data_IF_475151561027
#
_entry.id   IF_475151561027
#
_cell.length_a   1.000
_cell.length_b   1.000
_cell.length_c   1.000
_cell.angle_alpha   90.00
_cell.angle_beta   90.00
_cell.angle_gamma   90.00
#
_symmetry.space_group_name_H-M   'P 1'
#
loop_
_entity.id
_entity.type
_entity.pdbx_description
1 polymer ?
#
# COMPACT_ATOMS: atom_id res chain seq x y z
N UNK A 1 -60.60 11.81 11.49
CA UNK A 1 -58.99 12.53 12.70
C UNK A 1 -57.63 11.36 12.66
N UNK A 2 -58.17 10.04 12.15
CA UNK A 2 -56.84 9.51 11.50
C UNK A 2 -56.10 9.95 10.47
N UNK A 3 -56.15 10.69 9.90
CA UNK A 3 -55.76 10.77 7.95
C UNK A 3 -54.64 11.98 8.42
N UNK A 4 -54.44 13.02 9.09
CA UNK A 4 -53.91 13.81 9.86
C UNK A 4 -52.87 13.52 10.26
N UNK A 5 -52.93 12.66 11.64
CA UNK A 5 -51.69 11.94 12.55
C UNK A 5 -51.01 11.07 11.62
N UNK A 6 -52.05 10.00 10.87
CA UNK A 6 -51.00 9.52 9.66
C UNK A 6 -49.94 9.97 8.33
N UNK A 7 -50.39 10.95 7.81
CA UNK A 7 -49.66 12.27 7.21
C UNK A 7 -48.40 12.64 8.06
N UNK A 8 -48.40 13.31 8.84
CA UNK A 8 -47.58 13.84 10.01
C UNK A 8 -46.47 12.64 10.31
N UNK A 9 -46.90 11.37 11.50
CA UNK A 9 -46.22 10.61 11.78
C UNK A 9 -45.81 9.62 10.28
N UNK A 10 -46.20 9.51 9.43
CA UNK A 10 -46.04 8.67 8.33
C UNK A 10 -44.66 9.58 7.97
N UNK A 11 -45.13 11.13 7.73
CA UNK A 11 -44.31 11.91 6.93
C UNK A 11 -42.91 12.09 7.76
N UNK A 12 -42.74 12.23 9.07
CA UNK A 12 -41.98 12.45 9.76
C UNK A 12 -40.64 10.73 10.05
N UNK A 13 -41.37 9.57 10.07
CA UNK A 13 -41.10 8.40 9.88
C UNK A 13 -40.49 7.99 8.52
N UNK A 14 -40.86 8.35 7.38
CA UNK A 14 -40.48 8.43 5.78
C UNK A 14 -39.11 9.10 6.01
N UNK A 15 -38.79 10.14 6.44
CA UNK A 15 -38.01 11.33 6.68
C UNK A 15 -36.80 10.87 7.70
N UNK A 16 -37.23 10.38 8.73
CA UNK A 16 -36.17 10.00 9.54
C UNK A 16 -35.68 8.17 8.74
N UNK A 17 -36.23 7.73 7.85
CA UNK A 17 -35.65 6.48 7.34
C UNK A 17 -34.49 6.78 6.39
N UNK A 18 -35.34 7.86 5.23
CA UNK A 18 -34.29 9.36 4.58
C UNK A 18 -33.15 8.91 4.48
N UNK A 19 -33.11 10.07 5.89
CA UNK A 19 -31.74 10.52 6.43
C UNK A 19 -30.63 9.02 7.02
N UNK A 20 -32.12 8.30 7.48
CA UNK A 20 -30.57 6.72 7.84
C UNK A 20 -29.83 6.18 6.52
N UNK A 21 -30.49 6.19 5.92
CA UNK A 21 -30.09 5.47 4.46
C UNK A 21 -29.38 6.39 3.45
N UNK A 22 -29.41 7.67 3.71
CA UNK A 22 -28.45 8.43 3.02
C UNK A 22 -27.20 8.32 3.78
N UNK A 23 -27.59 8.81 5.11
CA UNK A 23 -26.02 8.10 6.24
C UNK A 23 -25.12 6.89 6.03
N UNK A 24 -26.32 5.55 5.87
CA UNK A 24 -25.45 4.49 5.47
C UNK A 24 -25.05 4.33 3.92
N UNK A 25 -25.22 5.33 3.02
CA UNK A 25 -24.56 5.76 1.76
C UNK A 25 -23.59 6.23 1.87
N UNK A 26 -23.56 7.50 2.75
CA UNK A 26 -22.23 8.28 2.76
C UNK A 26 -21.12 7.76 3.58
N UNK A 27 -21.34 7.07 4.58
CA UNK A 27 -20.68 6.14 5.09
C UNK A 27 -19.86 5.12 4.21
N UNK A 28 -20.84 4.57 3.52
CA UNK A 28 -20.18 3.47 2.72
C UNK A 28 -19.24 4.05 1.78
N UNK A 29 -19.64 5.15 1.26
CA UNK A 29 -18.41 5.57 -0.47
C UNK A 29 -17.24 5.84 0.50
N UNK A 30 -17.68 6.91 1.70
CA UNK A 30 -16.37 7.07 2.59
C UNK A 30 -15.25 6.41 2.69
N UNK A 31 -15.78 5.13 3.37
CA UNK A 31 -15.58 4.22 3.64
C UNK A 31 -14.66 3.62 2.19
N UNK A 32 -15.04 3.06 1.09
CA UNK A 32 -14.23 2.80 -0.26
C UNK A 32 -13.16 3.54 -0.41
N UNK A 33 -13.91 5.02 -0.78
CA UNK A 33 -12.38 6.14 -0.93
C UNK A 33 -11.49 6.18 0.15
N UNK A 34 -11.71 6.09 1.37
CA UNK A 34 -10.16 5.86 1.92
C UNK A 34 -9.64 4.64 2.29
N UNK A 35 -10.38 3.41 2.10
CA UNK A 35 -9.89 2.19 1.50
C UNK A 35 -8.89 2.35 0.18
N UNK A 36 -9.26 3.14 -0.72
CA UNK A 36 -8.49 2.99 -1.69
C UNK A 36 -7.39 3.78 -1.71
N UNK A 37 -7.57 5.04 -1.15
CA UNK A 37 -6.67 6.08 -0.53
C UNK A 37 -5.21 5.16 0.51
N UNK A 38 -5.66 4.30 1.25
CA UNK A 38 -5.11 3.62 1.96
C UNK A 38 -3.59 2.53 1.30
N UNK A 39 -4.83 1.50 -0.13
CA UNK A 39 -4.44 1.27 -0.58
C UNK A 39 -2.91 1.33 -1.50
N UNK A 40 -3.43 2.42 -2.04
CA UNK A 40 -2.35 3.36 -2.70
C UNK A 40 -1.16 3.87 -2.28
N UNK A 41 -1.31 4.81 -1.22
CA UNK A 41 -0.36 4.98 -0.43
C UNK A 41 0.61 4.23 -0.15
N UNK A 42 -0.26 2.88 0.48
CA UNK A 42 1.24 1.49 0.59
C UNK A 42 1.67 1.49 -0.79
N UNK A 43 0.96 0.84 -1.74
CA UNK A 43 1.87 0.45 -3.17
C UNK A 43 2.55 2.05 -3.60
N UNK A 44 2.36 2.95 -3.14
CA UNK A 44 3.07 4.04 -3.98
C UNK A 44 4.41 4.47 -4.06
N UNK A 45 5.03 4.15 -2.78
CA UNK A 45 6.56 4.25 -2.52
C UNK A 45 7.51 2.97 -3.58
N UNK A 46 6.91 1.69 -3.16
CA UNK A 46 7.50 0.77 -3.39
C UNK A 46 7.42 0.45 -5.16
N UNK A 47 5.85 1.06 -5.73
CA UNK A 47 6.08 0.63 -7.50
C UNK A 47 6.63 1.66 -7.90
N UNK A 48 6.99 3.22 -7.06
CA UNK A 48 7.88 4.32 -7.95
C UNK A 48 9.24 3.58 -7.64
N UNK A 49 9.45 3.25 -7.04
CA UNK A 49 10.85 2.84 -6.85
C UNK A 49 11.21 1.49 -7.79
N UNK A 50 10.07 0.58 -7.47
CA UNK A 50 10.63 -0.58 -9.16
C UNK A 50 10.92 0.23 -10.42
N UNK A 51 9.45 0.93 -10.60
CA UNK A 51 9.56 1.50 -12.10
C UNK A 51 10.33 2.69 -12.38
N UNK A 52 11.38 3.31 -11.24
CA UNK A 52 12.43 4.37 -11.38
C UNK A 52 13.42 3.26 -12.27
N UNK A 53 13.91 2.00 -11.77
CA UNK A 53 14.61 0.80 -11.40
C UNK A 53 14.83 0.36 -12.82
N UNK A 54 13.19 0.25 -13.17
CA UNK A 54 12.98 -0.43 -14.74
C UNK A 54 12.98 1.21 -15.85
N UNK A 55 12.82 1.71 -15.81
CA UNK A 55 12.77 2.89 -16.61
C UNK A 55 14.22 3.15 -17.64
N UNK A 56 15.35 2.77 -17.24
CA UNK A 56 16.67 3.25 -17.92
C UNK A 56 16.97 1.72 -18.50
N UNK A 57 15.93 0.61 -18.39
CA UNK A 57 16.64 -0.59 -18.39
C UNK A 57 16.07 -0.78 -20.12
N UNK A 58 16.69 -1.56 -20.78
CA UNK A 58 16.06 -2.32 -22.20
C UNK A 58 15.30 -2.96 -21.99
N UNK A 59 14.80 -3.66 -22.73
CA UNK A 59 13.40 -4.49 -22.89
C UNK A 59 13.88 -5.81 -22.14
N UNK A 60 15.09 -6.17 -22.39
CA UNK A 60 15.41 -7.58 -22.30
C UNK A 60 15.73 -7.61 -20.87
N UNK A 61 16.02 -6.63 -20.31
CA UNK A 61 16.89 -6.50 -18.95
C UNK A 61 15.57 -6.42 -18.10
N UNK A 62 14.70 -5.25 -18.82
CA UNK A 62 13.29 -5.18 -17.98
C UNK A 62 12.82 -6.51 -17.33
N UNK A 63 12.48 -7.35 -18.81
CA UNK A 63 12.17 -8.69 -18.39
C UNK A 63 12.54 -9.57 -17.71
N UNK A 64 14.44 -9.42 -17.59
CA UNK A 64 15.07 -10.70 -16.82
C UNK A 64 14.51 -9.73 -15.41
N UNK A 65 14.49 -8.50 -14.93
CA UNK A 65 14.93 -7.87 -13.55
C UNK A 65 13.01 -8.05 -12.96
N UNK A 66 11.89 -8.37 -13.74
CA UNK A 66 10.43 -8.79 -13.47
C UNK A 66 10.49 -10.18 -12.95
N UNK A 67 10.84 -11.40 -14.09
CA UNK A 67 10.92 -12.45 -13.63
C UNK A 67 12.16 -12.75 -12.13
N UNK A 68 13.18 -12.07 -11.87
CA UNK A 68 14.19 -11.94 -10.98
C UNK A 68 12.86 -11.59 -9.48
N UNK A 69 12.23 -10.55 -9.66
CA UNK A 69 11.52 -9.91 -8.58
C UNK A 69 10.32 -10.45 -9.05
N UNK A 70 9.71 -11.21 -9.44
CA UNK A 70 8.26 -12.24 -9.43
C UNK A 70 8.66 -13.55 -8.46
N UNK A 71 9.55 -14.25 -8.54
CA UNK A 71 10.24 -14.99 -8.18
C UNK A 71 10.79 -14.61 -6.88
N UNK A 72 11.18 -13.40 -6.51
CA UNK A 72 11.44 -13.38 -4.98
C UNK A 72 10.68 -12.85 -3.95
N UNK A 73 9.70 -11.89 -4.99
CA UNK A 73 8.50 -10.97 -4.17
C UNK A 73 6.90 -11.66 -4.07
N UNK A 74 6.84 -13.51 -4.58
CA UNK A 74 5.46 -14.32 -5.03
C UNK A 74 4.50 -13.45 -5.59
N UNK A 75 4.72 -12.17 -6.42
CA UNK A 75 3.33 -11.43 -7.25
C UNK A 75 3.71 -11.43 -8.03
N UNK A 76 3.01 -11.97 -9.57
CA UNK A 76 2.73 -11.87 -10.86
C UNK A 76 3.21 -10.35 -11.01
N UNK A 77 4.17 -10.05 -11.86
CA UNK A 77 4.60 -8.68 -12.20
C UNK A 77 4.62 -8.69 -13.85
N UNK A 78 4.19 -7.48 -14.43
CA UNK A 78 4.36 -7.38 -15.77
C UNK A 78 4.39 -6.19 -16.18
N UNK A 79 4.87 -5.94 -17.64
CA UNK A 79 5.13 -4.90 -18.47
C UNK A 79 3.56 -4.56 -19.31
N UNK A 80 2.91 -3.98 -18.97
CA UNK A 80 1.66 -3.34 -20.01
C UNK A 80 1.44 -2.29 -21.38
N UNK A 81 1.06 -1.52 -21.81
CA UNK A 81 0.60 -0.59 -22.04
C UNK A 81 -0.55 -0.42 -21.91
N UNK A 82 -1.03 1.22 -22.13
CA UNK A 82 -2.58 1.40 -21.75
C UNK A 82 -3.61 1.38 -22.41
N UNK A 83 -3.11 0.12 -24.12
CA UNK A 83 -4.14 -0.41 -24.57
C UNK A 83 -4.31 -1.86 -24.00
N UNK A 84 -3.42 -2.37 -23.40
CA UNK A 84 -3.49 -3.49 -23.13
C UNK A 84 -4.61 -3.60 -21.27
N UNK A 85 -5.03 -2.81 -20.68
CA UNK A 85 -5.57 -2.04 -19.28
C UNK A 85 -6.75 -1.46 -20.09
N UNK A 86 -7.89 -1.68 -18.98
CA UNK A 86 -9.53 -1.50 -18.83
C UNK A 86 -9.00 0.00 -18.09
N UNK A 87 -8.01 0.71 -18.56
CA UNK A 87 -8.19 2.00 -17.60
C UNK A 87 -8.73 2.96 -18.26
N UNK A 88 -9.88 3.51 -17.32
CA UNK A 88 -10.75 4.69 -17.70
C UNK A 88 -9.73 5.96 -17.71
N UNK A 89 -10.30 7.46 -18.01
CA UNK A 89 -9.38 8.60 -18.74
C UNK A 89 -9.27 8.99 -17.26
N UNK A 90 -10.09 8.72 -16.78
CA UNK A 90 -9.48 9.79 -14.72
C UNK A 90 -8.42 8.51 -14.53
N UNK A 91 -8.32 7.42 -14.22
CA UNK A 91 -7.54 6.56 -14.00
C UNK A 91 -5.67 6.59 -14.39
N UNK A 92 -6.07 6.91 -16.18
CA UNK A 92 -5.21 6.72 -17.43
C UNK A 92 -4.03 8.02 -16.50
N UNK A 93 -5.00 9.65 -16.42
CA UNK A 93 -4.72 10.43 -16.36
C UNK A 93 -3.71 10.61 -14.77
N UNK A 94 -4.60 10.15 -13.25
CA UNK A 94 -3.74 9.51 -12.27
C UNK A 94 -2.20 8.83 -12.57
N UNK A 95 -1.93 7.55 -13.40
CA UNK A 95 -0.81 7.13 -13.71
C UNK A 95 0.14 7.97 -14.25
N UNK A 96 -0.23 8.91 -15.39
CA UNK A 96 0.35 9.86 -16.19
C UNK A 96 0.87 10.59 -15.36
N UNK A 97 0.22 11.18 -14.12
CA UNK A 97 0.85 12.03 -13.05
C UNK A 97 1.97 11.59 -11.97
N UNK A 98 2.01 9.96 -12.26
CA UNK A 98 3.39 9.59 -11.41
C UNK A 98 2.06 8.48 -10.27
N UNK A 99 1.01 8.58 -10.11
CA UNK A 99 0.31 7.84 -9.05
C UNK A 99 0.81 6.25 -9.30
N UNK A 100 0.96 5.87 -8.24
CA UNK A 100 0.36 4.13 -8.00
C UNK A 100 -0.83 3.96 -8.11
N UNK A 101 -1.81 3.92 -8.94
CA UNK A 101 -3.30 3.51 -8.93
C UNK A 101 -2.98 1.55 -8.50
N UNK A 102 -4.27 1.99 -7.90
CA UNK A 102 -4.53 0.28 -6.94
C UNK A 102 -6.29 -0.38 -7.39
N UNK A 103 -6.13 -1.10 -8.14
CA UNK A 103 -7.83 -1.55 -8.45
C UNK A 103 -7.51 -2.73 -7.30
N UNK A 104 -9.11 -2.94 -7.00
CA UNK A 104 -9.99 -3.98 -6.43
C UNK A 104 -10.26 -4.91 -7.26
N UNK A 105 -9.91 -6.09 -7.33
CA UNK A 105 -10.11 -7.36 -7.83
C UNK A 105 -10.36 -8.42 -7.31
N UNK A 106 -10.60 -8.48 -5.78
CA UNK A 106 -11.25 -9.26 -5.11
C UNK A 106 -11.32 -8.77 -3.79
N UNK A 107 -11.74 -9.46 -1.58
CA UNK A 107 -11.80 -8.93 -0.76
C UNK A 107 -10.22 -8.52 -0.80
N UNK A 108 -9.09 -9.21 -0.74
CA UNK A 108 -8.14 -8.94 -0.35
C UNK A 108 -7.03 -8.42 -1.77
N UNK A 109 -7.47 -9.04 -2.84
CA UNK A 109 -6.98 -9.23 -3.90
C UNK A 109 -6.72 -7.28 -5.10
N UNK A 110 -6.05 -7.00 -5.53
CA UNK A 110 -5.76 -6.13 -6.35
C UNK A 110 -4.83 -6.31 -7.37
N UNK A 111 -5.03 -5.26 -8.12
CA UNK A 111 -4.15 -4.56 -9.86
C UNK A 111 -3.54 -3.62 -9.24
N UNK A 112 -2.15 -3.32 -9.42
CA UNK A 112 -1.42 -2.16 -8.82
C UNK A 112 -0.73 -1.62 -10.48
N UNK A 113 -1.17 -0.93 -10.81
CA UNK A 113 0.15 -0.12 -12.06
C UNK A 113 0.62 1.16 -11.57
N UNK A 114 1.43 1.47 -12.60
CA UNK A 114 2.78 2.56 -11.96
C UNK A 114 3.21 2.72 -13.16
N UNK A 115 3.36 3.93 -14.10
CA UNK A 115 3.93 4.31 -15.18
C UNK A 115 5.39 4.30 -15.01
N UNK A 116 5.87 3.66 -16.07
CA UNK A 116 7.37 3.09 -16.02
C UNK A 116 8.14 4.10 -17.05
N UNK A 117 7.44 3.87 -18.39
CA UNK A 117 7.84 5.32 -19.19
C UNK A 117 6.51 6.01 -20.17
N UNK A 118 7.11 7.15 -20.00
CA UNK A 118 5.92 7.85 -20.82
C UNK A 118 6.04 7.42 -22.22
N UNK A 119 6.70 7.59 -22.68
CA UNK A 119 7.56 7.68 -24.15
C UNK A 119 7.13 6.46 -25.07
N UNK A 120 7.21 5.61 -23.74
CA UNK A 120 7.20 4.17 -24.50
C UNK A 120 5.09 3.95 -24.03
N UNK A 121 4.52 4.42 -23.49
CA UNK A 121 3.32 4.09 -22.86
C UNK A 121 3.33 3.18 -21.94
N UNK A 122 4.24 2.72 -21.21
CA UNK A 122 4.44 1.47 -20.40
C UNK A 122 4.04 1.18 -18.92
N UNK A 123 3.71 0.55 -18.80
CA UNK A 123 3.07 0.13 -17.53
C UNK A 123 3.53 -0.81 -16.09
N UNK A 124 3.86 -0.77 -15.45
CA UNK A 124 4.38 -1.82 -14.45
C UNK A 124 3.03 -2.37 -13.94
N UNK A 125 2.96 -3.60 -13.57
CA UNK A 125 1.14 -4.07 -13.63
C UNK A 125 1.67 -5.10 -12.87
N UNK A 126 0.70 -5.52 -11.30
CA UNK A 126 1.15 -6.36 -10.13
C UNK A 126 -0.16 -6.88 -9.96
N UNK A 127 -0.09 -8.21 -9.58
CA UNK A 127 -1.58 -8.78 -8.68
C UNK A 127 -0.85 -9.12 -7.43
N UNK A 128 -1.57 -8.75 -6.15
CA UNK A 128 -1.12 -8.36 -4.94
C UNK A 128 -2.26 -9.19 -4.11
N UNK A 129 -2.18 -10.05 -3.31
CA UNK A 129 -3.00 -10.80 -3.04
C UNK A 129 -3.33 -10.46 -1.10
N UNK A 130 -2.44 -10.28 -0.65
CA UNK A 130 -2.22 -9.24 0.64
C UNK A 130 -1.67 -8.37 0.79
N UNK A 131 -2.13 -6.59 0.25
CA UNK A 131 -1.67 -5.59 0.35
C UNK A 131 -0.49 -5.48 1.30
N UNK A 132 -0.52 -4.92 2.19
CA UNK A 132 0.18 -5.13 3.31
C UNK A 132 1.42 -5.92 3.49
N UNK A 133 1.28 -7.10 3.38
CA UNK A 133 2.39 -7.87 3.62
C UNK A 133 3.64 -8.19 2.95
N UNK A 134 3.16 -8.39 1.71
CA UNK A 134 3.41 -8.99 0.22
C UNK A 134 3.91 -7.72 -0.46
N UNK A 135 3.45 -6.01 -0.51
CA UNK A 135 4.42 -4.96 -0.35
C UNK A 135 5.21 -4.75 0.22
N UNK A 136 5.06 -4.78 1.67
CA UNK A 136 5.75 -4.86 2.72
C UNK A 136 7.19 -5.36 2.89
N UNK A 137 7.10 -6.97 2.27
CA UNK A 137 8.38 -7.71 1.90
C UNK A 137 8.64 -7.46 0.81
N UNK A 138 7.89 -6.86 -0.78
CA UNK A 138 8.36 -6.36 -1.77
C UNK A 138 9.91 -4.94 -1.53
N UNK A 139 8.86 -4.14 -0.17
CA UNK A 139 9.79 -3.36 -0.29
C UNK A 139 11.33 -3.37 0.13
N UNK A 140 11.10 -3.81 1.75
CA UNK A 140 12.32 -4.35 2.79
C UNK A 140 13.23 -4.85 1.50
N UNK A 141 13.02 -6.20 0.76
CA UNK A 141 13.76 -6.71 -0.41
C UNK A 141 14.35 -5.62 -1.43
N UNK A 142 13.65 -4.92 -2.25
CA UNK A 142 13.97 -3.78 -2.88
C UNK A 142 15.25 -2.49 -2.30
N UNK A 143 14.39 -2.13 -1.37
CA UNK A 143 15.44 -1.63 -0.62
C UNK A 143 16.85 -2.10 0.41
N UNK A 144 16.44 -3.17 0.75
CA UNK A 144 17.78 -4.19 0.72
C UNK A 144 19.02 -4.11 -0.31
N UNK A 145 18.37 -4.58 -1.19
CA UNK A 145 19.07 -4.11 -2.93
C UNK A 145 19.58 -3.61 -3.26
N UNK A 146 18.80 -2.24 -3.14
CA UNK A 146 19.32 -1.09 -3.54
C UNK A 146 20.12 -0.30 -2.53
N UNK A 147 20.03 -0.20 -1.29
CA UNK A 147 21.51 -0.46 -0.01
C UNK A 147 22.52 -0.43 -0.24
N UNK A 148 22.54 -1.68 -0.41
CA UNK A 148 23.88 -2.70 -0.29
C UNK A 148 24.99 -2.03 -1.49
N UNK A 149 24.59 -1.64 -2.39
CA UNK A 149 25.20 -0.68 -3.90
C UNK A 149 25.54 -0.33 -2.96
N UNK A 150 25.97 0.81 -2.10
CA UNK A 150 26.16 1.86 -1.41
C UNK A 150 27.28 1.54 -0.22
N UNK A 151 27.95 2.22 0.30
CA UNK A 151 29.27 1.81 1.29
C UNK A 151 28.41 1.85 2.29
N UNK A 152 28.70 1.23 3.47
CA UNK A 152 28.41 1.45 4.70
C UNK A 152 27.73 2.32 5.43
N UNK A 153 28.33 3.70 5.43
CA UNK A 153 28.70 4.90 5.97
C UNK A 153 27.79 5.62 5.24
N UNK A 154 27.37 5.80 3.70
CA UNK A 154 25.91 6.31 3.39
C UNK A 154 25.06 6.03 3.36
N UNK A 155 24.39 4.44 3.14
CA UNK A 155 23.59 3.95 3.56
C UNK A 155 22.60 4.66 4.55
N UNK A 156 22.45 5.15 5.84
CA UNK A 156 21.64 5.96 6.61
C UNK A 156 21.00 7.24 5.33
N UNK A 157 22.18 7.89 5.09
CA UNK A 157 21.63 9.26 3.92
C UNK A 157 20.73 8.60 2.62
N UNK A 158 21.13 7.38 1.65
CA UNK A 158 20.69 6.78 1.06
C UNK A 158 19.04 6.52 1.55
N UNK A 159 18.88 6.08 2.11
CA UNK A 159 17.26 5.54 2.98
C UNK A 159 16.59 6.85 3.20
N UNK A 160 17.58 7.86 3.82
CA UNK A 160 16.66 9.24 3.61
C UNK A 160 16.24 9.84 2.70
N UNK A 161 17.16 10.08 1.95
CA UNK A 161 17.16 10.22 0.30
C UNK A 161 15.65 9.29 -0.31
N UNK A 162 15.85 8.39 -0.27
CA UNK A 162 14.99 7.15 -0.94
C UNK A 162 13.48 7.45 -0.45
N UNK A 163 13.31 7.94 0.82
CA UNK A 163 11.59 7.96 1.80
C UNK A 163 11.69 9.15 1.39
N UNK A 164 12.14 10.24 0.97
CA UNK A 164 11.87 11.78 0.90
C UNK A 164 11.30 11.78 -0.98
N UNK A 165 11.73 11.01 -1.67
CA UNK A 165 11.40 11.00 -3.26
C UNK A 165 10.27 10.05 -3.70
N UNK A 166 10.19 8.84 -3.67
CA UNK A 166 9.43 8.40 -3.23
C UNK A 166 8.30 7.93 -3.14
N UNK A 167 8.01 9.15 -1.89
CA UNK A 167 6.06 8.95 -1.12
C UNK A 167 6.63 8.06 -0.70
N UNK A 168 7.11 6.90 -0.10
CA UNK A 168 6.43 5.85 0.90
C UNK A 168 5.29 6.19 1.93
N UNK A 169 4.33 5.31 1.93
CA UNK A 169 3.27 5.29 2.79
C UNK A 169 3.20 4.61 4.28
N UNK A 170 4.67 4.55 4.70
CA UNK A 170 4.69 4.02 5.75
C UNK A 170 6.37 4.30 5.98
N UNK A 171 6.72 4.53 7.69
CA UNK A 171 8.30 4.42 7.92
C UNK A 171 9.05 3.83 7.44
N UNK A 172 10.38 4.05 7.64
CA UNK A 172 11.60 3.30 7.14
C UNK A 172 12.74 3.92 8.02
N UNK A 173 13.26 3.11 8.94
CA UNK A 173 14.91 3.38 9.50
C UNK A 173 15.94 2.43 9.24
N UNK A 174 17.03 2.68 9.43
CA UNK A 174 18.04 1.66 9.52
C UNK A 174 18.79 1.88 11.01
N UNK A 175 18.31 0.47 11.95
CA UNK A 175 18.92 0.66 13.12
C UNK A 175 20.04 -0.52 13.12
N UNK A 176 20.66 -0.79 14.66
CA UNK A 176 21.62 -1.71 14.75
C UNK A 176 21.04 -3.24 15.57
N UNK A 177 21.40 -4.20 15.15
CA UNK A 177 20.73 -5.79 15.42
C UNK A 177 20.27 -5.01 16.93
N UNK A 178 20.95 -4.47 18.27
CA UNK A 178 21.06 -4.45 19.46
C UNK A 178 19.74 -3.21 19.66
N UNK A 179 19.82 -1.94 18.84
CA UNK A 179 19.06 -0.92 18.95
C UNK A 179 17.68 -1.64 18.13
N UNK A 180 17.47 -2.40 17.36
CA UNK A 180 16.45 -2.55 16.76
C UNK A 180 15.19 -3.79 17.67
N UNK A 181 14.23 -3.14 18.15
CA UNK A 181 12.61 -3.45 19.05
C UNK A 181 11.81 -4.61 18.53
N UNK A 182 13.47 -5.68 18.34
CA UNK A 182 13.15 -6.80 18.03
C UNK A 182 12.85 -7.96 19.64
N UNK A 183 12.18 -9.32 19.35
CA UNK A 183 12.65 -10.23 20.54
C UNK A 183 14.12 -10.75 19.85
N UNK A 184 14.28 -11.88 20.95
CA UNK A 184 15.16 -12.97 20.75
C UNK A 184 15.52 -13.47 19.58
N UNK A 185 14.26 -14.44 19.62
CA UNK A 185 13.93 -15.00 18.48
C UNK A 185 13.62 -14.56 16.74
N UNK A 186 12.97 -12.99 16.95
CA UNK A 186 13.14 -11.98 15.55
C UNK A 186 14.82 -11.58 15.50
N UNK A 187 15.63 -11.19 16.60
CA UNK A 187 16.72 -11.03 16.12
C UNK A 187 17.85 -11.84 15.65
N UNK A 188 17.29 -13.29 16.16
CA UNK A 188 18.57 -14.22 15.68
C UNK A 188 18.07 -14.57 14.22
N UNK A 189 17.21 -14.72 13.79
CA UNK A 189 16.63 -14.87 12.99
C UNK A 189 16.89 -13.55 11.47
N UNK A 190 16.48 -12.61 11.90
CA UNK A 190 17.72 -10.95 11.40
C UNK A 190 18.88 -11.36 11.28
N UNK A 191 19.81 -12.30 11.81
CA UNK A 191 21.11 -11.85 12.18
C UNK A 191 21.52 -13.34 10.98
N UNK A 192 20.65 -14.28 10.82
CA UNK A 192 20.62 -15.31 10.05
C UNK A 192 20.41 -15.21 8.89
N UNK A 193 19.93 -14.14 8.22
CA UNK A 193 19.68 -13.40 6.87
C UNK A 193 18.07 -13.52 6.74
N UNK A 194 17.01 -13.70 7.38
CA UNK A 194 15.69 -14.03 7.97
C UNK A 194 14.95 -12.34 7.71
N UNK A 195 14.09 -12.60 6.31
CA UNK A 195 13.19 -11.27 6.51
C UNK A 195 12.27 -11.48 7.63
N UNK A 196 11.73 -11.19 8.97
CA UNK A 196 11.31 -11.28 9.88
C UNK A 196 9.99 -10.04 9.31
N UNK A 197 8.75 -10.69 9.89
CA UNK A 197 7.71 -10.14 10.05
C UNK A 197 7.00 -9.95 11.49
N UNK A 198 6.58 -9.07 12.22
CA UNK A 198 6.04 -9.04 13.37
C UNK A 198 4.91 -7.81 13.69
N UNK A 199 3.86 -8.25 14.31
CA UNK A 199 2.85 -7.69 14.80
C UNK A 199 3.40 -6.61 15.56
N UNK A 200 2.33 -5.62 15.62
CA UNK A 200 2.59 -4.70 16.51
C UNK A 200 2.14 -4.91 17.90
N UNK A 201 2.16 -4.60 18.92
CA UNK A 201 1.84 -4.70 20.16
C UNK A 201 0.04 -5.09 20.48
N UNK A 202 -0.60 -3.92 19.22
CA UNK A 202 -2.04 -3.62 19.77
C UNK A 202 -2.87 -4.83 18.41
N UNK A 203 -1.78 -5.27 17.91
CA UNK A 203 -2.52 -6.43 16.88
C UNK A 203 -3.07 -5.71 15.40
N UNK A 204 -3.05 -4.70 14.98
CA UNK A 204 -3.39 -3.61 14.09
C UNK A 204 -1.98 -3.09 12.94
N UNK A 205 -0.89 -3.32 13.89
CA UNK A 205 0.00 -2.84 12.73
C UNK A 205 1.20 -4.12 12.27
N UNK A 206 1.62 -4.17 11.43
CA UNK A 206 2.69 -4.74 11.14
C UNK A 206 4.54 -4.46 10.86
N UNK A 207 5.01 -4.74 11.32
CA UNK A 207 6.69 -4.36 11.15
C UNK A 207 7.52 -5.15 10.62
N UNK A 208 8.59 -4.82 9.45
CA UNK A 208 9.18 -6.11 8.92
C UNK A 208 10.84 -5.81 9.11
N UNK A 209 11.43 -6.68 9.37
CA UNK A 209 12.96 -6.37 9.96
C UNK A 209 13.88 -7.26 8.47
N UNK A 210 14.49 -6.47 7.96
CA UNK A 210 15.87 -7.23 7.42
C UNK A 210 17.30 -7.32 7.95
N UNK A 211 18.19 -8.06 7.83
CA UNK A 211 19.44 -7.60 7.70
C UNK A 211 20.21 -7.24 6.58
N UNK A 212 20.88 -6.33 6.41
CA UNK A 212 21.41 -5.99 5.35
C UNK A 212 22.97 -6.42 5.23
N UNK A 213 23.63 -7.68 4.45
CA UNK A 213 23.95 -8.71 4.57
C UNK A 213 25.60 -7.81 4.31
N UNK A 214 26.38 -7.72 5.19
CA UNK A 214 27.79 -7.04 5.31
C UNK A 214 27.84 -5.83 5.50
N UNK A 215 27.13 -5.87 6.53
CA UNK A 215 26.90 -4.35 6.98
C UNK A 215 26.09 -4.66 8.84
N UNK A 216 26.55 -3.89 9.83
CA UNK A 216 25.77 -3.68 10.71
C UNK A 216 24.64 -3.61 10.92
N UNK A 217 23.83 -2.67 9.60
CA UNK A 217 22.14 -2.44 9.73
C UNK A 217 21.42 -3.39 9.52
N UNK A 218 20.40 -3.12 10.48
CA UNK A 218 18.97 -3.54 10.22
C UNK A 218 18.02 -2.64 9.71
N UNK A 219 17.28 -3.13 8.72
CA UNK A 219 16.30 -2.55 7.62
C UNK A 219 15.00 -3.06 8.83
N UNK A 220 14.24 -1.61 8.85
CA UNK A 220 12.81 -1.73 9.17
C UNK A 220 12.10 -0.63 8.47
N UNK A 221 10.83 -1.54 8.47
CA UNK A 221 9.83 -1.01 7.29
C UNK A 221 8.45 -1.18 8.27
N UNK A 222 7.62 0.09 8.95
CA UNK A 222 6.94 0.14 9.52
C UNK A 222 6.66 0.74 10.46
N UNK A 223 5.71 1.35 11.35
CA UNK A 223 4.62 0.56 11.21
C UNK A 223 3.36 0.71 9.75
N UNK A 224 2.78 -0.36 9.63
CA UNK A 224 2.34 -0.29 8.63
C UNK A 224 0.98 -0.73 9.31
N UNK A 225 0.45 0.03 9.42
CA UNK A 225 -1.16 -0.12 9.91
C UNK A 225 -2.08 -0.53 8.98
N UNK A 226 -3.02 -1.57 9.77
CA UNK A 226 -4.34 -2.04 9.14
C UNK A 226 -5.67 -0.51 8.76
N UNK A 227 -6.09 -0.88 7.80
CA UNK A 227 -7.09 -0.14 7.13
C UNK A 227 -8.17 -0.40 8.28
N UNK A 228 -8.75 0.71 8.82
CA UNK A 228 -9.74 0.98 9.99
C UNK A 228 -10.88 1.62 9.40
N UNK A 229 -12.17 0.64 9.17
CA UNK A 229 -13.26 1.52 8.33
C UNK A 229 -14.01 2.24 9.59
N UNK A 230 -14.07 3.37 9.10
CA UNK A 230 -15.94 3.70 10.07
C UNK A 230 -16.63 3.01 10.18
N UNK A 231 -16.75 2.93 11.49
CA UNK A 231 -17.99 1.43 11.91
C UNK A 231 -19.60 1.83 11.93
N UNK A 232 -20.24 0.81 11.23
CA UNK A 232 -21.68 1.19 11.37
C UNK A 232 -22.18 1.96 12.84
N UNK A 233 -22.21 1.65 13.70
CA UNK A 233 -22.41 2.63 14.73
C UNK A 233 -22.32 3.90 15.25
N UNK A 234 -21.59 4.68 13.79
CA UNK A 234 -21.62 6.35 14.13
C UNK A 234 -22.65 6.48 13.08
N UNK A 235 -23.90 5.50 12.76
CA UNK A 235 -25.21 5.75 12.39
C UNK A 235 -25.66 6.09 13.41
N UNK A 236 -25.62 5.50 14.52
CA UNK A 236 -26.56 6.20 15.65
C UNK A 236 -26.51 7.64 16.05
N UNK A 237 -25.30 8.15 15.50
CA UNK A 237 -25.02 9.48 16.04
C UNK A 237 -25.35 10.15 14.87
N UNK A 238 -25.03 10.04 14.12
CA UNK A 238 -26.08 10.82 12.65
C UNK A 238 -28.05 10.64 13.05
N UNK A 239 -27.88 9.47 13.36
CA UNK A 239 -29.88 9.02 13.40
C UNK A 239 -30.00 10.34 14.95
N UNK A 240 -29.49 10.33 15.66
CA UNK A 240 -29.39 11.02 17.39
C UNK A 240 -29.52 13.00 16.40
N UNK A 241 -28.44 13.04 15.89
CA UNK A 241 -28.00 14.39 15.48
C UNK A 241 -29.50 15.17 14.12
N UNK A 242 -30.04 14.09 13.48
CA UNK A 242 -31.03 14.28 12.81
C UNK A 242 -32.17 14.66 13.21
#
# INVERSE_FOLDING_TARGET
MNSIFLRIYGGMCAALILVALLGVLALHLLNQVRSEQYRERLAHGTFSLMADNLQPMSEIERRRALAVWERLLGIPLSLKTFSQTDLDSSQRGRVLRGQALVEQTGPFAARVYRLVSEKEQLLLSAEVQQISEQLARATIYLLADELVRYPVAEQPQRLAALKEAKGFGFDMQLSTLDAADMDEDQRRRVAEGDTVMALGKGGDSIRVFAGLVGTPWVLEIGPLYQMNPYPPQWLVLIAVLA
#
